data_IF_771986813704
#
_entry.id   IF_771986813704
#
_cell.length_a   1.000
_cell.length_b   1.000
_cell.length_c   1.000
_cell.angle_alpha   90.00
_cell.angle_beta   90.00
_cell.angle_gamma   90.00
#
_symmetry.space_group_name_H-M   'P 1'
#
loop_
_entity.id
_entity.type
_entity.pdbx_description
1 polymer ?
#
# COMPACT_ATOMS: atom_id res chain seq x y z
N UNK A 1 -9.70 -7.19 -3.66
CA UNK A 1 -8.67 -7.35 -3.51
C UNK A 1 -7.51 -5.84 -2.74
N UNK A 2 -7.32 -4.90 -3.40
CA UNK A 2 -6.77 -3.52 -2.77
C UNK A 2 -7.60 -2.81 -2.07
N UNK A 3 -8.75 -2.73 -1.94
CA UNK A 3 -9.79 -1.98 -1.29
C UNK A 3 -10.24 -2.73 0.10
N UNK A 4 -10.11 -4.53 0.15
CA UNK A 4 -10.30 -4.95 1.47
C UNK A 4 -9.21 -4.85 2.28
N UNK A 5 -7.81 -4.86 1.48
CA UNK A 5 -6.27 -4.68 2.19
C UNK A 5 -6.20 -3.04 3.05
N UNK A 6 -6.78 -2.19 2.35
CA UNK A 6 -7.02 -0.74 3.09
C UNK A 6 -7.87 -0.71 3.80
N UNK A 7 -9.10 -1.57 3.63
CA UNK A 7 -10.43 -1.53 4.87
C UNK A 7 -9.80 -1.96 6.17
N UNK A 8 -9.30 -3.25 6.12
CA UNK A 8 -8.20 -4.13 6.99
C UNK A 8 -7.24 -3.33 7.74
N UNK A 9 -6.03 -2.44 6.85
CA UNK A 9 -5.09 -1.33 7.38
C UNK A 9 -6.15 -0.65 8.32
N UNK A 10 -7.00 0.49 7.72
CA UNK A 10 -7.79 1.50 8.52
C UNK A 10 -8.09 0.48 10.09
N UNK A 11 -8.60 -0.47 9.88
CA UNK A 11 -9.22 -1.36 11.23
C UNK A 11 -8.09 -1.24 12.15
N UNK A 12 -7.03 -1.75 11.77
CA UNK A 12 -6.00 -1.63 12.85
C UNK A 12 -5.49 -0.36 13.21
N UNK A 13 -5.99 0.97 13.19
CA UNK A 13 -5.66 1.66 13.35
C UNK A 13 -7.03 3.04 13.80
N UNK A 14 -8.32 2.35 13.92
CA UNK A 14 -9.46 3.06 14.11
C UNK A 14 -9.68 3.34 15.42
N UNK A 15 -9.58 2.34 16.23
CA UNK A 15 -9.66 2.43 17.97
C UNK A 15 -7.98 2.96 18.69
N UNK A 16 -6.91 3.40 17.71
CA UNK A 16 -6.10 4.25 17.77
C UNK A 16 -6.20 5.66 18.12
N UNK A 17 -5.27 6.11 19.27
CA UNK A 17 -5.13 7.58 19.37
C UNK A 17 -4.82 8.14 18.09
N UNK A 18 -3.39 7.05 17.48
CA UNK A 18 -2.63 7.53 16.54
C UNK A 18 -3.28 7.52 15.03
N UNK A 19 -2.99 8.90 14.10
CA UNK A 19 -3.62 9.41 13.06
C UNK A 19 -2.32 9.09 11.88
N UNK A 20 -2.17 7.91 11.48
CA UNK A 20 -1.29 7.95 10.69
C UNK A 20 -1.39 8.49 9.14
N UNK A 21 -0.57 9.09 8.36
CA UNK A 21 -0.44 9.59 6.88
C UNK A 21 -0.66 8.78 6.04
N UNK A 22 -1.34 8.43 5.22
CA UNK A 22 -1.08 7.27 4.76
C UNK A 22 -0.82 7.93 3.01
N UNK A 23 0.60 7.61 2.93
CA UNK A 23 1.28 7.88 1.91
C UNK A 23 1.41 7.00 0.39
N UNK A 24 1.53 7.08 -0.55
CA UNK A 24 1.21 6.69 -2.24
C UNK A 24 1.48 7.29 -3.21
N UNK A 25 2.11 6.19 -4.17
CA UNK A 25 2.49 6.69 -5.44
C UNK A 25 1.45 7.86 -6.15
N UNK A 26 1.51 7.87 -7.31
CA UNK A 26 0.52 8.93 -8.30
C UNK A 26 -0.14 7.78 -8.82
N UNK A 27 -0.52 6.81 -8.81
CA UNK A 27 -1.16 5.16 -9.61
C UNK A 27 -2.69 5.62 -9.58
N UNK A 28 -3.52 5.09 -10.45
CA UNK A 28 -4.90 5.49 -10.60
C UNK A 28 -5.31 4.93 -9.57
N UNK A 29 -5.32 3.69 -8.89
CA UNK A 29 -5.80 3.11 -7.89
C UNK A 29 -5.74 3.71 -7.07
N UNK A 30 -4.91 4.89 -6.31
CA UNK A 30 -4.88 5.81 -5.11
C UNK A 30 -5.86 6.91 -5.30
N UNK A 31 -6.29 7.11 -7.00
CA UNK A 31 -7.19 8.57 -6.90
C UNK A 31 -8.28 8.64 -8.05
N UNK A 32 -8.48 7.14 -7.66
CA UNK A 32 -10.21 6.97 -8.11
C UNK A 32 -11.14 7.49 -6.39
N UNK A 33 -12.44 7.20 -7.15
CA UNK A 33 -13.51 7.57 -6.24
C UNK A 33 -13.55 6.70 -4.77
N UNK A 34 -13.85 6.00 -5.02
CA UNK A 34 -13.76 4.58 -4.10
C UNK A 34 -12.66 4.61 -2.92
N UNK A 35 -11.58 5.09 -3.28
CA UNK A 35 -10.12 4.98 -2.34
C UNK A 35 -10.36 6.57 -1.78
N UNK A 36 -10.33 7.68 -2.49
CA UNK A 36 -10.56 8.83 -1.99
C UNK A 36 -11.95 8.47 -0.67
N UNK A 37 -13.10 8.25 -0.93
CA UNK A 37 -14.26 8.18 0.22
C UNK A 37 -13.67 7.17 1.44
N UNK A 38 -12.98 6.41 1.34
CA UNK A 38 -12.45 5.20 2.28
C UNK A 38 -11.13 5.99 3.08
N UNK A 39 -10.44 6.52 3.02
CA UNK A 39 -9.38 7.14 3.39
C UNK A 39 -10.36 8.88 3.95
N UNK A 40 -11.10 9.18 3.42
CA UNK A 40 -11.88 10.16 3.63
C UNK A 40 -12.97 10.27 5.25
N UNK A 41 -13.21 8.85 5.02
CA UNK A 41 -14.78 8.12 6.13
C UNK A 41 -13.80 8.20 7.62
N UNK A 42 -12.58 7.24 6.77
CA UNK A 42 -11.52 6.86 8.14
C UNK A 42 -10.55 8.37 8.87
N UNK A 43 -11.07 9.30 8.02
CA UNK A 43 -10.62 10.95 8.38
C UNK A 43 -8.77 10.81 8.38
N UNK A 44 -8.08 9.60 7.78
CA UNK A 44 -6.53 10.10 7.48
C UNK A 44 -6.50 10.73 6.66
N UNK A 45 -5.03 11.30 6.85
CA UNK A 45 -4.69 12.48 6.05
C UNK A 45 -3.67 11.54 4.40
N UNK A 46 -3.77 11.67 3.48
CA UNK A 46 -3.49 11.51 2.27
C UNK A 46 -2.08 12.04 1.89
N UNK A 47 -1.15 11.36 1.78
CA UNK A 47 0.36 12.38 1.13
C UNK A 47 0.49 11.34 0.39
N UNK A 48 1.15 12.28 -1.33
CA UNK A 48 1.67 11.79 -2.37
C UNK A 48 2.97 11.60 -2.85
N UNK A 49 3.40 10.51 -3.22
CA UNK A 49 4.91 11.12 -4.35
C UNK A 49 4.89 12.45 -5.41
N UNK A 50 5.55 12.98 -5.43
CA UNK A 50 6.39 14.11 -6.75
C UNK A 50 6.07 13.53 -7.78
N UNK A 51 5.53 14.02 -8.60
CA UNK A 51 5.55 13.87 -10.22
C UNK A 51 7.24 13.68 -10.52
N UNK A 52 7.79 12.89 -11.46
CA UNK A 52 9.08 12.19 -11.33
C UNK A 52 10.16 12.18 -10.28
N UNK A 53 9.74 11.67 -9.21
CA UNK A 53 10.81 12.11 -7.79
C UNK A 53 10.74 10.22 -7.08
N UNK A 54 11.54 9.83 -7.82
CA UNK A 54 11.52 8.07 -7.28
C UNK A 54 11.78 8.17 -5.51
N UNK A 55 13.15 9.10 -5.07
CA UNK A 55 12.79 9.19 -3.55
C UNK A 55 11.67 8.96 -2.72
N UNK A 56 10.75 9.73 -3.29
CA UNK A 56 9.44 9.75 -2.64
C UNK A 56 8.71 8.24 -2.28
N UNK A 57 9.44 7.47 -3.30
CA UNK A 57 8.64 5.89 -3.11
C UNK A 57 9.84 5.36 -3.22
N UNK A 58 11.35 5.26 -2.86
CA UNK A 58 12.19 4.39 -2.51
C UNK A 58 12.14 4.05 -1.47
N UNK A 59 11.45 3.64 -0.69
CA UNK A 59 11.34 3.06 0.82
C UNK A 59 10.25 1.74 0.56
N UNK A 60 8.98 1.97 -0.04
CA UNK A 60 8.14 0.67 -0.86
C UNK A 60 8.95 0.34 -1.42
N UNK A 61 9.62 0.89 -2.86
CA UNK A 61 10.55 0.38 -3.88
C UNK A 61 11.30 -1.01 -2.97
N UNK A 62 12.44 -0.02 -1.83
CA UNK A 62 13.62 -1.35 -1.47
C UNK A 62 12.80 -1.88 -0.75
N UNK A 63 11.69 -2.05 0.25
CA UNK A 63 10.89 -3.00 0.96
C UNK A 63 10.34 -4.57 -0.42
N UNK A 64 9.44 -3.71 -1.06
CA UNK A 64 9.36 -4.80 -1.85
C UNK A 64 10.36 -5.27 -2.74
N UNK A 65 11.11 -4.72 -3.20
CA UNK A 65 12.56 -5.02 -4.11
C UNK A 65 13.39 -6.48 -3.03
N UNK A 66 13.53 -6.25 -1.96
CA UNK A 66 13.85 -7.01 -1.20
C UNK A 66 12.95 -8.08 -0.51
N UNK A 67 11.39 -8.20 -0.54
CA UNK A 67 10.92 -8.83 -0.32
C UNK A 67 10.83 -10.18 -1.40
N UNK A 68 10.60 -9.73 -3.05
CA UNK A 68 11.19 -10.04 -3.93
C UNK A 68 12.10 -10.85 -4.39
N UNK A 69 13.62 -10.63 -4.22
CA UNK A 69 14.77 -11.05 -4.14
C UNK A 69 15.30 -12.05 -3.10
N UNK A 70 14.56 -11.86 -2.04
CA UNK A 70 14.66 -12.78 -0.90
C UNK A 70 13.87 -13.46 -0.49
N UNK A 71 12.56 -13.03 -0.81
CA UNK A 71 11.40 -14.55 -0.52
C UNK A 71 11.20 -15.33 -1.49
N UNK A 72 11.05 -14.58 -2.53
CA UNK A 72 10.07 -15.10 -3.93
C UNK A 72 11.45 -15.50 -4.65
N UNK A 73 12.16 -15.40 -5.13
CA UNK A 73 13.05 -15.58 -6.33
C UNK A 73 13.84 -17.21 -6.07
N UNK A 74 14.50 -17.20 -4.91
CA UNK A 74 15.14 -18.15 -4.50
C UNK A 74 13.85 -19.85 -4.61
N UNK A 75 12.74 -19.61 -4.64
CA UNK A 75 11.77 -20.56 -4.10
C UNK A 75 11.59 -20.70 -5.31
N UNK A 76 11.35 -22.50 -5.29
CA UNK A 76 10.29 -23.25 -6.83
C UNK A 76 8.65 -23.14 -6.58
N UNK A 77 8.37 -22.44 -7.59
CA UNK A 77 6.52 -22.68 -7.15
C UNK A 77 6.16 -23.06 -8.25
N UNK A 78 6.49 -24.09 -9.36
CA UNK A 78 6.23 -25.02 -10.20
C UNK A 78 5.33 -26.27 -9.44
N UNK A 79 5.17 -26.70 -8.24
CA UNK A 79 4.14 -27.09 -7.50
C UNK A 79 3.36 -26.50 -6.73
N UNK A 80 3.06 -24.90 -6.85
CA UNK A 80 2.24 -24.12 -6.25
C UNK A 80 0.82 -23.71 -7.43
N UNK A 81 -0.03 -24.33 -6.14
CA UNK A 81 -1.51 -23.96 -6.97
C UNK A 81 -2.00 -22.90 -6.24
N UNK A 82 -2.98 -22.08 -6.67
CA UNK A 82 -3.57 -20.85 -6.36
C UNK A 82 -5.00 -21.42 -5.96
N UNK A 83 -5.29 -21.07 -4.80
CA UNK A 83 -6.66 -21.62 -4.08
C UNK A 83 -7.21 -20.79 -3.60
#
# INVERSE_FOLDING_TARGET
MANTMLDAAIETVADGEARPIVHSDRGAHYRWSGWLWRIGEAKLIRSMSRKGCSPDSAACEGFFGRLRTKMFYPRDWKATTIE
#
